data_IF_019721420233
#
_entry.id   IF_019721420233
#
_cell.length_a   1.000
_cell.length_b   1.000
_cell.length_c   1.000
_cell.angle_alpha   90.00
_cell.angle_beta   90.00
_cell.angle_gamma   90.00
#
_symmetry.space_group_name_H-M   'P 1'
#
loop_
_entity.id
_entity.type
_entity.pdbx_description
1 polymer ?
#
# COMPACT_ATOMS: atom_id res chain seq x y z
N UNK A 1 22.94 -1.70 -15.72
CA UNK A 1 21.72 -1.93 -14.88
C UNK A 1 20.83 -2.81 -15.26
N UNK A 2 20.56 -3.71 -13.87
CA UNK A 2 20.12 -4.54 -14.57
C UNK A 2 18.38 -4.41 -14.16
N UNK A 3 17.50 -4.03 -15.23
CA UNK A 3 16.41 -3.77 -15.10
C UNK A 3 16.23 -5.12 -14.43
N UNK A 4 15.29 -5.45 -12.84
CA UNK A 4 15.22 -6.13 -11.76
C UNK A 4 13.54 -6.18 -12.27
N UNK A 5 13.41 -7.58 -12.84
CA UNK A 5 11.77 -7.59 -13.44
C UNK A 5 11.45 -8.17 -12.34
N UNK A 6 10.58 -7.64 -12.13
CA UNK A 6 9.53 -7.93 -10.90
C UNK A 6 8.29 -9.20 -11.24
N UNK A 7 8.75 -9.86 -10.57
CA UNK A 7 8.32 -11.41 -10.93
C UNK A 7 6.86 -11.75 -10.29
N UNK A 8 6.11 -10.54 -9.11
CA UNK A 8 5.29 -11.19 -9.12
C UNK A 8 3.98 -9.58 -8.22
N UNK A 9 2.88 -9.91 -7.81
CA UNK A 9 2.47 -8.43 -7.49
C UNK A 9 3.12 -7.89 -6.23
N UNK A 10 3.56 -8.95 -5.42
CA UNK A 10 3.68 -9.46 -3.68
C UNK A 10 4.99 -8.38 -3.72
N UNK A 11 6.25 -8.80 -4.64
CA UNK A 11 7.37 -8.34 -5.06
C UNK A 11 7.09 -6.76 -5.05
N UNK A 12 6.33 -6.37 -6.47
CA UNK A 12 6.34 -5.15 -6.75
C UNK A 12 5.61 -4.41 -5.67
N UNK A 13 4.72 -4.70 -4.50
CA UNK A 13 4.25 -4.02 -3.49
C UNK A 13 5.34 -3.69 -2.43
N UNK A 14 5.91 -4.89 -2.02
CA UNK A 14 6.88 -4.65 -0.70
C UNK A 14 8.17 -3.56 -1.51
N UNK A 15 8.29 -3.55 -2.81
CA UNK A 15 9.36 -2.35 -3.72
C UNK A 15 8.61 -1.43 -3.54
N UNK A 16 7.57 -0.95 -3.88
CA UNK A 16 6.83 0.51 -3.60
C UNK A 16 6.54 0.78 -1.35
N UNK A 17 6.40 -0.66 -1.39
CA UNK A 17 6.18 0.21 0.79
C UNK A 17 7.70 0.06 0.82
N UNK A 18 8.63 -0.32 0.49
CA UNK A 18 10.19 0.22 1.26
C UNK A 18 10.00 1.80 0.24
N UNK A 19 10.36 1.98 -0.40
CA UNK A 19 10.65 2.61 -1.72
C UNK A 19 9.98 4.30 -0.86
N UNK A 20 8.60 4.10 -0.63
CA UNK A 20 7.46 5.21 -0.05
C UNK A 20 8.27 5.69 1.31
N UNK A 21 8.78 4.41 2.51
CA UNK A 21 9.05 4.64 3.75
C UNK A 21 10.28 5.30 3.55
N UNK A 22 11.63 5.12 2.53
CA UNK A 22 12.19 5.84 2.45
C UNK A 22 12.22 7.24 1.86
N UNK A 23 11.39 7.55 1.17
CA UNK A 23 11.18 8.94 0.69
C UNK A 23 10.60 9.77 1.50
N UNK A 24 9.45 9.60 2.34
CA UNK A 24 8.60 9.62 3.48
C UNK A 24 9.07 9.54 4.64
N UNK A 25 9.54 9.17 5.47
CA UNK A 25 9.93 8.46 7.14
C UNK A 25 9.24 9.30 7.98
N UNK A 26 8.87 10.75 7.62
CA UNK A 26 7.59 11.15 8.67
C UNK A 26 6.05 10.51 8.31
N UNK A 27 5.91 9.34 7.29
CA UNK A 27 4.71 8.97 7.27
C UNK A 27 4.99 7.68 8.03
N UNK A 28 5.77 6.93 9.06
CA UNK A 28 6.20 6.01 9.48
C UNK A 28 5.66 6.51 10.78
N UNK A 29 5.14 5.98 11.91
CA UNK A 29 4.81 5.95 13.04
C UNK A 29 6.05 5.40 13.91
N UNK A 30 5.92 5.92 15.09
CA UNK A 30 6.81 5.47 16.17
C UNK A 30 6.74 3.84 16.76
N UNK A 31 5.25 3.41 15.91
CA UNK A 31 4.98 1.85 16.35
C UNK A 31 5.84 1.16 14.74
N UNK A 32 6.10 1.81 13.79
CA UNK A 32 7.13 0.98 12.58
C UNK A 32 5.68 1.10 11.60
N UNK A 33 4.57 1.21 11.77
CA UNK A 33 3.49 1.42 10.85
C UNK A 33 3.84 2.72 10.15
N UNK A 34 2.54 2.61 8.99
CA UNK A 34 2.29 3.95 8.19
C UNK A 34 1.13 3.49 7.23
N UNK A 35 -0.12 4.39 7.90
CA UNK A 35 -1.42 4.03 7.29
C UNK A 35 -1.22 5.00 6.18
N UNK A 36 -0.69 5.47 5.54
CA UNK A 36 -0.27 6.22 4.38
C UNK A 36 0.57 5.56 3.69
N UNK A 37 1.21 4.29 3.63
CA UNK A 37 1.77 3.55 2.94
C UNK A 37 0.40 2.19 2.71
N UNK A 38 -0.07 2.20 4.15
CA UNK A 38 -1.08 0.90 3.91
C UNK A 38 -2.19 1.80 2.69
N UNK A 39 -2.75 2.83 2.68
CA UNK A 39 -3.12 3.49 1.59
C UNK A 39 -3.15 3.38 0.12
N UNK A 40 -1.51 3.55 -0.07
CA UNK A 40 -1.39 3.69 -1.45
C UNK A 40 -1.47 1.69 -2.14
N UNK A 41 -0.69 0.75 -0.86
CA UNK A 41 -1.10 -0.49 -1.15
C UNK A 41 -2.74 -0.29 -1.73
N UNK A 42 -3.53 -0.09 -0.84
CA UNK A 42 -5.00 -0.45 -1.27
C UNK A 42 -5.57 -0.01 -2.35
N UNK A 43 -5.03 1.13 -2.74
CA UNK A 43 -5.55 1.89 -4.20
C UNK A 43 -4.82 1.96 -5.01
N UNK A 44 -3.33 0.79 -5.16
CA UNK A 44 -2.79 0.35 -5.92
C UNK A 44 -3.53 -1.15 -5.98
N UNK A 45 -3.99 -1.62 -5.57
CA UNK A 45 -4.69 -3.32 -5.81
C UNK A 45 -6.45 -2.97 -6.64
N UNK A 46 -6.60 -1.86 -5.72
CA UNK A 46 -8.28 -1.54 -6.67
C UNK A 46 -7.85 -0.97 -8.56
N UNK A 47 -6.78 -0.18 -8.46
CA UNK A 47 -6.27 0.35 -9.68
C UNK A 47 -5.89 -0.89 -10.93
N UNK A 48 -5.36 -2.51 -9.79
CA UNK A 48 -5.27 -3.49 -10.75
C UNK A 48 -6.51 -4.64 -10.72
N UNK A 49 -7.42 -3.86 -10.16
CA UNK A 49 -8.67 -4.27 -10.64
C UNK A 49 -8.72 -6.01 -9.35
N UNK A 50 -7.91 -6.61 -8.30
CA UNK A 50 -7.29 -7.11 -7.20
C UNK A 50 -8.31 -6.97 -6.08
N UNK A 51 -9.11 -5.70 -5.72
CA UNK A 51 -10.29 -5.86 -4.94
C UNK A 51 -11.33 -6.10 -5.14
N UNK A 52 -11.56 -6.66 -6.00
CA UNK A 52 -13.05 -7.35 -6.63
C UNK A 52 -13.04 -8.94 -6.37
N UNK A 53 -12.07 -9.06 -5.89
CA UNK A 53 -12.12 -10.75 -5.55
C UNK A 53 -12.59 -11.00 -3.94
N UNK A 54 -12.68 -10.44 -3.16
CA UNK A 54 -13.66 -10.47 -2.00
C UNK A 54 -14.87 -10.32 -1.75
N UNK A 55 -15.20 -10.29 -2.39
CA UNK A 55 -17.02 -10.34 -2.38
C UNK A 55 -17.27 -11.49 -1.48
N UNK A 56 -16.91 -11.80 0.02
CA UNK A 56 -18.03 -12.33 1.04
C UNK A 56 -17.26 -11.63 2.54
N UNK A 57 -17.80 -10.74 2.80
CA UNK A 57 -17.61 -10.64 4.31
C UNK A 57 -16.86 -8.91 4.62
N UNK A 58 -17.58 -8.25 5.51
CA UNK A 58 -17.03 -7.13 6.42
C UNK A 58 -16.61 -6.65 5.77
N UNK A 59 -17.06 -5.15 5.50
CA UNK A 59 -16.72 -3.74 5.16
C UNK A 59 -15.96 -3.26 6.60
N UNK A 60 -14.81 -2.75 6.34
CA UNK A 60 -14.31 -1.13 7.01
C UNK A 60 -13.80 -0.62 6.33
N UNK A 61 -14.85 0.72 5.57
CA UNK A 61 -14.34 1.82 4.92
C UNK A 61 -13.52 2.43 5.50
N UNK A 62 -12.46 2.36 5.23
CA UNK A 62 -11.36 3.62 5.41
C UNK A 62 -11.92 5.12 5.95
N UNK A 63 -11.77 5.35 6.71
CA UNK A 63 -12.27 6.71 7.28
C UNK A 63 -11.07 7.48 6.88
N UNK A 64 -11.18 8.20 6.04
CA UNK A 64 -10.77 9.04 5.05
C UNK A 64 -11.04 10.12 5.58
N UNK A 65 -9.95 11.01 6.01
CA UNK A 65 -9.53 12.48 6.19
C UNK A 65 -9.87 12.83 7.82
N UNK A 66 -9.18 13.12 8.04
CA UNK A 66 -8.94 13.52 9.26
C UNK A 66 -7.08 13.52 9.94
N UNK A 67 -6.67 14.05 8.58
CA UNK A 67 -5.62 14.82 8.88
C UNK A 67 -5.64 16.33 8.95
N UNK A 68 -4.84 17.36 9.71
CA UNK A 68 -4.64 18.06 10.21
C UNK A 68 -3.51 18.59 10.58
#
# INVERSE_FOLDING_TARGET
MTSEKIRSYQELKELIRISLRAQHPEWVEPSGESPICNFYEARLAELLGLDSAEEEGSGKQASFLSYK
#
